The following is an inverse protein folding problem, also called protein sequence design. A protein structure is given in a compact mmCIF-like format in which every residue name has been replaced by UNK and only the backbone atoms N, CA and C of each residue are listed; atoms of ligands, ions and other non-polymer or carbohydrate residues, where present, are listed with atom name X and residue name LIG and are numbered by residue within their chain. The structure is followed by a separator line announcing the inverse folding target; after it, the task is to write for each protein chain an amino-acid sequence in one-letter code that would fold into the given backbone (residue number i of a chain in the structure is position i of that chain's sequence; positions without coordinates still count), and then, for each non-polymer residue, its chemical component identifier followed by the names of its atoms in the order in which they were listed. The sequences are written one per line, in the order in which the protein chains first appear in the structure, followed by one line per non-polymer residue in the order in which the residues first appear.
data_IF_813039006071
#
_entry.id   IF_813039006071
#
_cell.length_a   1.000
_cell.length_b   1.000
_cell.length_c   1.000
_cell.angle_alpha   90.00
_cell.angle_beta   90.00
_cell.angle_gamma   90.00
#
_symmetry.space_group_name_H-M   'P 1'
#
loop_
_entity.id
_entity.type
_entity.pdbx_description
1 polymer ?
#
# COMPACT_ATOMS: atom_id res chain seq x y z
N UNK A 1 10.11 -8.99 9.26
CA UNK A 1 10.85 -8.88 8.51
C UNK A 1 9.66 -7.82 6.93
N UNK A 2 10.04 -7.13 5.89
CA UNK A 2 9.82 -6.82 5.17
C UNK A 2 10.19 -7.38 3.74
N UNK A 3 9.06 -7.53 2.79
CA UNK A 3 9.34 -7.83 1.26
C UNK A 3 9.83 -6.98 0.49
N UNK A 4 10.99 -7.09 -0.36
CA UNK A 4 11.34 -6.46 -1.38
C UNK A 4 10.44 -6.84 -2.81
N UNK A 5 10.16 -5.39 -3.47
CA UNK A 5 9.33 -5.54 -4.16
C UNK A 5 9.60 -5.10 -5.95
N UNK A 6 9.26 -5.23 -7.23
CA UNK A 6 9.86 -4.68 -8.22
C UNK A 6 8.68 -4.16 -9.29
N UNK A 7 8.55 -3.05 -10.03
CA UNK A 7 8.03 -2.76 -10.91
C UNK A 7 8.78 -2.67 -12.54
N UNK A 8 7.93 -3.01 -13.54
CA UNK A 8 8.70 -2.84 -14.52
C UNK A 8 8.89 -1.57 -15.28
N UNK A 9 8.48 -0.60 -14.29
CA UNK A 9 8.71 1.27 -14.62
C UNK A 9 9.29 1.79 -13.60
N UNK A 10 10.20 2.31 -13.58
CA UNK A 10 11.10 3.19 -12.45
C UNK A 10 9.79 4.47 -12.39
N UNK A 11 10.04 4.49 -10.91
CA UNK A 11 8.60 5.38 -10.54
C UNK A 11 9.68 6.78 -10.45
N UNK A 12 9.08 7.61 -11.02
CA UNK A 12 9.65 8.94 -10.99
C UNK A 12 8.95 9.62 -9.77
N UNK A 13 8.36 9.63 -9.34
CA UNK A 13 7.98 10.13 -8.02
C UNK A 13 8.11 9.36 -6.89
N UNK A 14 7.97 9.72 -5.62
CA UNK A 14 8.06 8.54 -4.58
C UNK A 14 6.33 8.23 -4.15
N UNK A 15 6.17 7.34 -3.91
CA UNK A 15 4.72 6.96 -4.01
C UNK A 15 4.44 5.88 -2.75
N UNK A 16 3.26 6.27 -1.86
CA UNK A 16 2.75 5.11 -0.98
C UNK A 16 1.90 4.84 -0.95
N UNK A 17 1.86 3.45 -1.26
CA UNK A 17 0.31 2.64 -1.69
C UNK A 17 -0.30 2.09 -0.31
N UNK A 18 -1.43 2.84 0.01
CA UNK A 18 -2.74 2.20 0.94
C UNK A 18 -3.41 1.15 0.65
N UNK A 19 -3.65 0.16 1.54
CA UNK A 19 -4.59 -0.46 1.17
C UNK A 19 -6.18 -0.19 1.97
N UNK A 20 -7.14 0.06 1.14
CA UNK A 20 -8.30 0.57 1.69
C UNK A 20 -9.16 -0.10 2.25
N UNK A 21 -9.70 -0.47 3.36
CA UNK A 21 -10.71 -1.17 3.89
C UNK A 21 -12.05 -0.18 4.41
N UNK A 22 -12.98 0.19 3.40
CA UNK A 22 -13.86 1.33 3.99
C UNK A 22 -13.32 2.23 4.23
N UNK A 23 -13.58 2.65 5.71
CA UNK A 23 -12.84 4.47 5.81
C UNK A 23 -11.38 3.97 6.55
N UNK A 24 -10.98 2.82 6.31
CA UNK A 24 -9.61 2.73 6.95
C UNK A 24 -8.32 2.20 6.04
N UNK A 25 -7.31 3.37 5.97
CA UNK A 25 -6.15 2.94 5.31
C UNK A 25 -4.97 2.78 6.14
N UNK A 26 -4.08 1.57 5.37
CA UNK A 26 -2.72 1.03 6.03
C UNK A 26 -2.14 0.88 4.59
N UNK A 27 -0.98 1.43 5.30
CA UNK A 27 0.08 1.39 4.36
C UNK A 27 0.68 0.13 3.95
N UNK A 28 0.23 -0.33 2.63
CA UNK A 28 1.25 -1.64 2.22
C UNK A 28 2.22 -1.55 1.67
N UNK A 29 2.68 -0.70 0.70
CA UNK A 29 4.20 -0.51 -0.48
C UNK A 29 4.97 0.75 -0.10
N UNK A 30 5.77 1.14 -0.06
CA UNK A 30 6.76 2.72 -0.65
C UNK A 30 7.86 2.00 -1.27
N UNK A 31 7.19 3.14 -2.87
CA UNK A 31 7.84 3.30 -4.15
C UNK A 31 8.58 4.97 -3.51
N UNK A 32 10.19 4.38 -3.79
CA UNK A 32 11.33 5.74 -4.14
C UNK A 32 11.09 6.08 -5.24
N UNK A 33 11.15 7.56 -5.76
CA UNK A 33 11.60 7.99 -7.12
C UNK A 33 12.87 7.42 -7.17
N UNK A 34 13.08 7.39 -8.46
CA UNK A 34 14.37 7.04 -9.43
C UNK A 34 15.00 5.29 -9.22
N UNK A 35 13.66 4.62 -8.92
CA UNK A 35 13.86 3.32 -8.02
C UNK A 35 12.85 2.48 -8.69
N UNK A 36 13.11 1.49 -9.29
CA UNK A 36 12.16 0.00 -9.85
C UNK A 36 11.90 -0.62 -8.92
N UNK A 37 12.15 -0.47 -7.48
CA UNK A 37 12.08 -1.30 -6.45
C UNK A 37 11.76 -0.50 -5.44
N UNK A 38 10.38 -1.17 -4.57
CA UNK A 38 9.72 -0.83 -3.55
C UNK A 38 9.86 -1.87 -2.00
N UNK A 39 9.02 -1.31 -1.33
CA UNK A 39 9.15 -1.75 -0.25
C UNK A 39 7.81 -2.32 0.09
N UNK A 40 7.30 -3.85 0.61
CA UNK A 40 6.21 -4.15 0.57
C UNK A 40 6.52 -4.32 1.77
N UNK A 41 5.41 -3.75 3.08
CA UNK A 41 5.45 -3.95 4.41
C UNK A 41 4.21 -5.25 4.57
N UNK A 42 4.28 -5.95 5.80
CA UNK A 42 3.44 -7.19 6.16
C UNK A 42 2.28 -6.60 6.46
N UNK A 43 1.10 -6.83 6.59
CA UNK A 43 0.00 -6.32 6.94
C UNK A 43 0.06 -6.36 8.95
N UNK A 44 -0.17 -5.52 9.16
CA UNK A 44 -0.46 -5.72 10.74
C UNK A 44 -1.47 -6.43 11.71
N UNK A 45 -1.48 -6.84 12.28
CA UNK A 45 -2.61 -7.78 13.36
C UNK A 45 -4.23 -6.90 13.37
N UNK A 46 -4.11 -5.81 13.28
CA UNK A 46 -4.74 -4.55 13.36
C UNK A 46 -5.53 -4.55 11.68
N UNK A 47 -4.98 -4.49 10.74
CA UNK A 47 -5.41 -4.41 9.07
C UNK A 47 -6.15 -6.06 8.54
N UNK A 48 -5.20 -7.15 9.64
CA UNK A 48 -5.96 -8.29 9.00
C UNK A 48 -7.41 -8.40 9.68
N UNK A 49 -7.87 -7.91 10.80
CA UNK A 49 -9.09 -7.93 11.52
C UNK A 49 -10.00 -7.00 10.82
N UNK A 50 -9.46 -5.83 10.05
CA UNK A 50 -10.29 -4.64 9.35
C UNK A 50 -10.76 -5.63 7.86
N UNK A 51 -9.73 -6.41 7.31
CA UNK A 51 -9.94 -6.95 6.30
C UNK A 51 -10.72 -8.30 6.53
N UNK A 52 -11.11 -8.70 7.37
CA UNK A 52 -11.92 -9.95 7.68
C UNK A 52 -13.36 -9.09 7.97
N UNK A 53 -13.41 -8.45 8.37
CA UNK A 53 -15.06 -6.81 9.07
C UNK A 53 -15.43 -6.79 7.57
N UNK A 54 -14.37 -6.34 6.67
CA UNK A 54 -14.79 -5.44 5.38
C UNK A 54 -15.53 -6.60 4.38
N UNK A 55 -14.42 -8.11 4.57
CA UNK A 55 -15.24 -9.07 3.52
C UNK A 55 -16.80 -9.31 3.91
N UNK A 56 -16.95 -9.89 5.43
CA UNK A 56 -18.08 -9.81 6.01
C UNK A 56 -19.22 -8.92 5.01
N UNK A 57 -19.15 -7.69 4.74
CA UNK A 57 -19.98 -6.47 4.27
C UNK A 57 -19.72 -6.52 3.07
N UNK A 58 -19.21 -7.60 2.19
CA UNK A 58 -18.73 -7.32 0.48
C UNK A 58 -17.90 -6.94 0.39
N UNK A 59 -16.99 -6.06 1.48
CA UNK A 59 -16.14 -4.55 0.66
C UNK A 59 -14.79 -5.10 0.35
N UNK A 60 -14.76 -5.20 -1.03
CA UNK A 60 -12.64 -5.70 -1.74
C UNK A 60 -11.85 -4.18 -1.00
N UNK A 61 -10.96 -4.88 -0.89
CA UNK A 61 -9.88 -3.73 -0.46
C UNK A 61 -9.29 -3.16 -1.59
N UNK A 62 -9.48 -1.88 -1.62
CA UNK A 62 -8.87 -0.78 -2.69
C UNK A 62 -7.45 -0.36 -2.32
N UNK A 63 -6.69 -0.64 -3.70
CA UNK A 63 -5.11 0.09 -3.62
C UNK A 63 -5.31 1.31 -3.98
N UNK A 64 -5.06 2.83 -2.89
CA UNK A 64 -4.91 4.07 -3.34
C UNK A 64 -3.65 4.45 -3.06
N UNK A 65 -2.97 5.08 -4.53
CA UNK A 65 -1.40 5.53 -4.01
C UNK A 65 -1.48 7.13 -4.30
N UNK A 66 -0.72 7.70 -3.34
CA UNK A 66 -0.14 9.01 -3.03
C UNK A 66 1.17 9.05 -3.44
N UNK A 67 1.29 10.37 -4.17
CA UNK A 67 2.12 10.81 -4.67
C UNK A 67 2.78 12.01 -3.92
N UNK A 68 3.93 11.44 -3.47
CA UNK A 68 4.66 12.67 -3.01
C UNK A 68 5.07 14.06 -3.43
N UNK A 69 4.10 14.80 -3.95
CA UNK A 69 4.51 16.22 -3.83
C UNK A 69 5.95 17.06 -3.64
N UNK A 70 7.16 17.25 -4.37
CA UNK A 70 7.83 17.78 -3.92
C UNK A 70 7.46 19.13 -3.53
N UNK A 71 7.86 19.81 -2.29
CA UNK A 71 7.46 20.89 -1.85
C UNK A 71 8.94 21.84 -2.50
#
# INVERSE_FOLDING_TARGET
MTRGIQNKEVQQESNLVFRRYGDQYFLGEVWISGRSTGRELPSSRKERLTKQESAKHGGNPEKVAVVGDKP
#
